data_IF_223622700242
#
_entry.id   IF_223622700242
#
_cell.length_a   1.000
_cell.length_b   1.000
_cell.length_c   1.000
_cell.angle_alpha   90.00
_cell.angle_beta   90.00
_cell.angle_gamma   90.00
#
_symmetry.space_group_name_H-M   'P 1'
#
loop_
_entity.id
_entity.type
_entity.pdbx_description
1 polymer ?
#
# COMPACT_ATOMS: atom_id res chain seq x y z
N UNK A 1 -27.27 23.96 -14.78
CA UNK A 1 -25.74 23.79 -15.88
C UNK A 1 -24.03 23.48 -15.34
N UNK A 2 -23.34 22.68 -14.74
CA UNK A 2 -22.30 22.79 -14.09
C UNK A 2 -21.52 23.34 -15.36
N UNK A 3 -20.39 24.38 -15.23
CA UNK A 3 -19.87 24.92 -16.65
C UNK A 3 -18.62 24.61 -16.69
N UNK A 4 -17.92 24.02 -17.90
CA UNK A 4 -16.80 23.61 -18.09
C UNK A 4 -15.67 24.22 -16.88
N UNK A 5 -15.82 25.30 -17.00
CA UNK A 5 -14.77 26.11 -16.06
C UNK A 5 -15.02 26.06 -14.49
N UNK A 6 -15.92 25.04 -14.18
CA UNK A 6 -16.07 25.06 -12.36
C UNK A 6 -15.32 23.39 -12.48
N UNK A 7 -15.49 22.75 -13.36
CA UNK A 7 -14.54 21.45 -13.77
C UNK A 7 -13.22 21.65 -13.08
N UNK A 8 -12.70 22.64 -14.62
CA UNK A 8 -11.01 22.89 -14.71
C UNK A 8 -10.51 23.80 -13.47
N UNK A 9 -11.17 24.37 -12.39
CA UNK A 9 -10.91 24.97 -11.21
C UNK A 9 -10.88 23.71 -10.03
N UNK A 10 -11.84 22.35 -10.12
CA UNK A 10 -11.12 21.82 -9.10
C UNK A 10 -10.54 20.41 -9.15
N UNK A 11 -10.10 20.55 -11.25
CA UNK A 11 -8.72 19.94 -11.64
C UNK A 11 -7.83 20.86 -10.90
N UNK A 12 -7.62 22.08 -10.92
CA UNK A 12 -6.16 22.94 -10.90
C UNK A 12 -6.09 23.01 -8.86
N UNK A 13 -7.07 23.10 -8.22
CA UNK A 13 -6.97 23.00 -6.78
C UNK A 13 -6.66 21.93 -6.38
N UNK A 14 -7.05 20.57 -6.76
CA UNK A 14 -6.31 19.18 -6.87
C UNK A 14 -5.18 18.83 -6.95
N UNK A 15 -4.87 19.62 -7.96
CA UNK A 15 -3.20 19.55 -8.70
C UNK A 15 -2.50 20.53 -7.50
N UNK A 16 -2.70 21.99 -7.05
CA UNK A 16 -2.20 22.62 -6.14
C UNK A 16 -2.12 21.67 -4.61
N UNK A 17 -3.28 20.67 -4.04
CA UNK A 17 -3.13 20.24 -2.61
C UNK A 17 -1.45 19.36 -2.82
N UNK A 18 -1.75 18.47 -4.06
CA UNK A 18 -0.46 17.81 -4.47
C UNK A 18 0.95 18.35 -4.31
N UNK A 19 0.84 19.58 -4.89
CA UNK A 19 2.17 20.28 -4.30
C UNK A 19 2.49 20.36 -2.94
N UNK A 20 1.36 21.36 -2.01
CA UNK A 20 1.76 21.70 -0.80
C UNK A 20 2.07 20.63 0.04
N UNK A 21 1.69 19.06 0.01
CA UNK A 21 2.19 17.71 0.41
C UNK A 21 3.45 18.10 0.44
N UNK A 22 3.90 18.32 -0.22
CA UNK A 22 5.50 18.20 -0.78
C UNK A 22 6.45 18.94 0.26
N UNK A 23 5.65 20.02 0.63
CA UNK A 23 6.60 20.65 1.91
C UNK A 23 6.25 21.15 2.98
N UNK A 24 5.41 19.90 3.33
CA UNK A 24 5.66 19.31 5.02
C UNK A 24 6.19 18.34 5.83
N UNK A 25 7.49 18.65 6.48
CA UNK A 25 7.69 17.46 7.12
C UNK A 25 6.59 16.92 8.11
N UNK A 26 6.67 15.56 7.83
CA UNK A 26 5.52 15.14 8.89
C UNK A 26 5.79 15.44 10.23
N UNK A 27 4.86 15.97 10.90
CA UNK A 27 5.02 16.17 12.44
C UNK A 27 4.56 14.43 12.77
N UNK A 28 5.67 14.09 13.70
CA UNK A 28 5.54 12.86 14.29
C UNK A 28 4.35 12.71 15.12
N UNK A 29 3.51 11.83 14.62
CA UNK A 29 2.62 11.26 15.80
C UNK A 29 3.38 10.07 16.44
N UNK A 30 3.79 10.30 17.60
CA UNK A 30 4.77 8.92 18.68
C UNK A 30 3.88 8.00 18.87
N UNK A 31 3.80 6.47 17.94
CA UNK A 31 3.38 5.88 18.88
C UNK A 31 4.91 4.61 18.57
N UNK A 32 5.91 4.61 19.66
CA UNK A 32 6.52 3.68 20.20
C UNK A 32 7.76 3.45 19.48
N UNK A 33 9.01 3.89 19.82
CA UNK A 33 10.15 3.27 19.99
C UNK A 33 10.80 1.96 19.63
N UNK A 34 10.40 1.19 18.35
CA UNK A 34 12.17 0.54 18.37
C UNK A 34 12.52 -0.30 17.20
N UNK A 35 13.78 0.13 16.79
CA UNK A 35 14.63 -0.78 16.03
C UNK A 35 14.13 -1.61 14.79
N UNK A 36 14.86 -1.89 14.19
CA UNK A 36 15.11 -2.80 12.87
C UNK A 36 15.80 -2.37 11.67
N UNK A 37 16.87 -2.23 11.13
CA UNK A 37 17.77 -2.61 10.24
C UNK A 37 17.60 -2.29 9.06
N UNK A 38 19.07 -1.39 8.35
CA UNK A 38 19.07 -0.83 6.95
C UNK A 38 18.89 -2.33 5.88
N UNK A 39 18.00 -2.36 5.39
CA UNK A 39 17.87 -3.00 3.65
C UNK A 39 18.34 -2.41 2.88
N UNK A 40 19.62 -2.99 2.40
CA UNK A 40 20.44 -2.60 1.39
C UNK A 40 19.29 -2.00 -0.27
N UNK A 41 19.43 -0.47 -0.43
CA UNK A 41 19.21 0.01 -1.71
C UNK A 41 19.72 -0.77 -2.91
N UNK A 42 19.45 -1.31 -3.48
CA UNK A 42 20.13 -2.57 -4.81
C UNK A 42 19.51 -2.36 -5.93
N UNK A 43 17.90 -1.88 -6.01
CA UNK A 43 17.11 -2.29 -7.32
C UNK A 43 16.81 -1.12 -7.61
N UNK A 44 16.82 -0.43 -6.96
CA UNK A 44 16.23 0.92 -7.79
C UNK A 44 16.85 1.54 -9.72
N UNK A 45 17.87 0.76 -9.85
CA UNK A 45 18.48 1.05 -10.53
C UNK A 45 18.43 0.72 -12.20
N UNK A 46 17.87 -0.66 -12.14
CA UNK A 46 17.97 -1.91 -12.84
C UNK A 46 17.27 -1.37 -14.16
N UNK A 47 15.77 -0.78 -13.33
CA UNK A 47 14.88 -0.45 -14.83
C UNK A 47 14.48 1.03 -14.85
N UNK A 48 15.97 2.00 -14.92
CA UNK A 48 15.79 3.32 -14.97
C UNK A 48 16.79 3.44 -16.22
N UNK A 49 17.58 2.38 -16.63
CA UNK A 49 18.56 2.15 -17.66
C UNK A 49 17.46 1.56 -18.82
N UNK A 50 16.27 0.96 -18.53
CA UNK A 50 15.43 0.16 -19.71
C UNK A 50 14.68 1.46 -20.36
N UNK A 51 14.42 3.02 -19.48
CA UNK A 51 13.51 3.24 -20.07
C UNK A 51 14.72 4.46 -21.06
N UNK A 52 16.22 4.37 -20.82
CA UNK A 52 16.98 5.51 -21.84
C UNK A 52 17.29 4.96 -23.05
N UNK A 53 16.96 3.60 -23.37
CA UNK A 53 17.27 2.81 -24.75
C UNK A 53 16.38 2.90 -25.67
N UNK A 54 15.32 3.38 -25.66
CA UNK A 54 14.57 4.04 -26.40
C UNK A 54 14.74 5.87 -27.27
N UNK A 55 15.73 5.99 -26.89
CA UNK A 55 15.94 8.29 -27.26
C UNK A 55 16.40 8.18 -28.70
N UNK A 56 16.18 7.18 -29.60
CA UNK A 56 16.44 7.12 -31.35
C UNK A 56 15.33 6.82 -31.70
N UNK A 57 14.75 8.24 -31.97
CA UNK A 57 14.03 8.09 -33.44
C UNK A 57 12.12 8.33 -32.78
N UNK A 58 11.70 9.25 -32.02
CA UNK A 58 10.23 10.21 -31.60
C UNK A 58 10.69 11.25 -31.74
N UNK A 59 9.86 11.98 -32.39
CA UNK A 59 9.68 13.45 -32.42
C UNK A 59 9.42 14.43 -30.81
N UNK A 60 9.76 15.12 -29.97
CA UNK A 60 9.64 15.59 -28.76
C UNK A 60 8.03 15.77 -28.29
N UNK A 61 7.55 14.59 -28.22
CA UNK A 61 6.60 14.13 -27.33
C UNK A 61 6.47 15.43 -25.79
N UNK A 62 6.02 16.38 -25.61
CA UNK A 62 6.08 17.36 -24.83
C UNK A 62 6.59 16.80 -23.58
N UNK A 63 7.41 17.68 -23.25
CA UNK A 63 8.68 16.75 -21.94
C UNK A 63 7.48 16.50 -20.49
N UNK A 64 6.50 17.29 -20.62
CA UNK A 64 5.52 17.15 -19.46
C UNK A 64 5.03 15.75 -19.05
N UNK A 65 4.74 15.27 -20.04
CA UNK A 65 4.01 13.43 -20.34
C UNK A 65 5.15 12.86 -20.31
N UNK A 66 6.36 13.04 -20.16
CA UNK A 66 7.36 12.40 -20.34
C UNK A 66 7.60 12.36 -18.72
N UNK A 67 7.25 12.90 -18.01
CA UNK A 67 7.69 13.51 -16.57
C UNK A 67 6.53 12.74 -15.80
N UNK A 68 5.23 12.74 -16.68
CA UNK A 68 4.01 12.60 -15.62
C UNK A 68 4.04 10.63 -15.94
N UNK A 69 4.48 10.11 -16.84
CA UNK A 69 4.49 8.83 -17.23
C UNK A 69 5.40 8.27 -15.52
N UNK A 70 6.41 9.13 -15.90
CA UNK A 70 7.78 8.17 -15.10
C UNK A 70 7.28 8.35 -13.03
N UNK A 71 6.70 9.80 -13.25
CA UNK A 71 6.16 9.63 -11.71
C UNK A 71 5.03 8.83 -10.99
N UNK A 72 4.12 8.27 -12.35
CA UNK A 72 3.15 7.24 -12.11
C UNK A 72 4.23 6.15 -11.82
N UNK A 73 4.92 5.52 -12.56
CA UNK A 73 5.82 4.28 -12.31
C UNK A 73 6.69 4.48 -11.26
N UNK A 74 6.91 5.42 -10.50
CA UNK A 74 7.48 5.70 -8.94
C UNK A 74 6.50 5.11 -8.36
N UNK A 75 5.53 6.13 -8.00
CA UNK A 75 4.38 6.27 -7.14
C UNK A 75 3.95 4.60 -7.17
N UNK A 76 3.26 3.96 -8.03
CA UNK A 76 3.20 2.52 -8.48
C UNK A 76 3.79 1.53 -7.70
N UNK A 77 5.39 1.70 -8.27
CA UNK A 77 6.55 1.00 -7.59
C UNK A 77 6.46 1.44 -5.61
N UNK A 78 6.49 2.39 -5.46
CA UNK A 78 6.54 2.72 -4.09
C UNK A 78 5.11 2.13 -3.19
N UNK A 79 4.00 2.36 -3.91
CA UNK A 79 3.04 1.82 -3.23
C UNK A 79 2.83 0.23 -3.50
N UNK A 80 3.52 -0.44 -4.67
CA UNK A 80 3.53 -2.10 -4.41
C UNK A 80 4.58 -2.40 -2.89
N UNK A 81 5.99 -1.82 -2.89
CA UNK A 81 5.98 -1.99 -1.68
C UNK A 81 6.06 -1.17 0.19
N UNK A 82 4.70 -0.48 -0.14
CA UNK A 82 4.18 -0.15 0.85
C UNK A 82 3.00 -1.43 1.24
N UNK A 83 2.50 -1.79 0.29
CA UNK A 83 1.56 -3.27 0.34
C UNK A 83 2.38 -4.22 0.84
N UNK A 84 3.46 -4.94 0.44
CA UNK A 84 4.55 -5.66 0.79
C UNK A 84 4.82 -5.84 2.02
N UNK A 85 5.57 -4.36 2.74
CA UNK A 85 5.86 -4.02 4.18
C UNK A 85 4.37 -4.48 5.26
N UNK A 86 3.44 -3.63 4.47
CA UNK A 86 1.91 -4.13 5.44
C UNK A 86 1.73 -5.52 5.30
N UNK A 87 1.86 -6.26 4.34
CA UNK A 87 1.46 -7.51 4.42
C UNK A 87 2.21 -8.27 5.74
N UNK A 88 4.02 -7.60 5.48
CA UNK A 88 4.53 -8.69 6.11
C UNK A 88 4.51 -7.99 7.85
N UNK A 89 4.21 -6.92 7.71
CA UNK A 89 3.81 -6.37 9.42
C UNK A 89 2.32 -7.13 9.50
N UNK A 90 1.63 -7.23 8.72
CA UNK A 90 0.28 -8.08 8.93
C UNK A 90 0.49 -9.96 9.27
N UNK A 91 1.22 -10.49 9.30
CA UNK A 91 1.48 -11.45 9.01
C UNK A 91 2.68 -11.77 9.96
N UNK A 92 3.00 -10.82 10.73
CA UNK A 92 3.80 -10.59 12.49
C UNK A 92 3.02 -10.75 13.05
N UNK A 93 2.69 -9.62 12.99
CA UNK A 93 1.55 -9.33 13.89
C UNK A 93 0.13 -10.35 14.54
N UNK A 94 -0.46 -11.15 12.94
CA UNK A 94 -0.60 -12.31 13.32
C UNK A 94 -0.31 -13.37 14.28
N UNK A 95 0.72 -14.10 13.79
CA UNK A 95 1.32 -14.95 14.34
C UNK A 95 2.17 -14.67 15.47
N UNK A 96 2.11 -13.25 16.28
CA UNK A 96 2.75 -12.97 17.55
C UNK A 96 1.25 -13.29 18.54
N UNK A 97 0.59 -12.14 17.93
CA UNK A 97 -0.93 -12.33 18.77
C UNK A 97 -2.15 -13.31 18.63
N UNK A 98 -1.85 -14.23 17.73
CA UNK A 98 -3.21 -15.24 17.63
C UNK A 98 -2.02 -16.95 18.46
N UNK A 99 -3.21 -17.53 19.29
CA UNK A 99 -2.24 -18.77 19.65
C UNK A 99 -2.57 -19.78 18.39
N UNK A 100 -1.81 -20.47 18.28
CA UNK A 100 -1.69 -21.65 17.79
C UNK A 100 -2.51 -23.10 17.91
N UNK A 101 -3.52 -22.89 16.67
CA UNK A 101 -4.92 -23.70 17.55
C UNK A 101 -4.70 -25.18 16.88
N UNK A 102 -5.59 -26.19 17.43
CA UNK A 102 -5.55 -27.70 16.82
C UNK A 102 -6.81 -27.61 15.90
N UNK A 103 -6.38 -28.73 14.89
CA UNK A 103 -7.65 -29.29 14.40
C UNK A 103 -8.60 -30.09 15.35
N UNK A 104 -9.86 -29.59 15.31
CA UNK A 104 -11.16 -29.79 16.12
C UNK A 104 -11.37 -29.00 16.71
N UNK A 105 -10.71 -28.07 17.12
CA UNK A 105 -11.02 -26.96 17.86
C UNK A 105 -12.05 -25.82 17.26
N UNK A 106 -12.72 -25.43 18.54
CA UNK A 106 -13.93 -24.46 18.39
C UNK A 106 -12.96 -22.87 18.21
N UNK A 107 -13.80 -21.61 16.91
CA UNK A 107 -12.87 -20.85 17.60
C UNK A 107 -14.04 -19.75 17.14
N UNK A 108 -14.22 -18.63 17.36
CA UNK A 108 -15.13 -17.40 17.29
C UNK A 108 -14.44 -16.24 16.20
N UNK A 109 -14.68 -16.06 15.53
CA UNK A 109 -14.19 -14.99 14.17
C UNK A 109 -14.35 -13.70 14.27
N UNK A 110 -14.14 -12.63 14.68
CA UNK A 110 -14.88 -11.48 14.74
C UNK A 110 -15.36 -10.84 13.14
N UNK A 111 -16.35 -10.46 13.12
CA UNK A 111 -16.64 -10.00 11.56
C UNK A 111 -16.23 -8.28 12.04
N UNK A 112 -15.88 -7.52 11.42
CA UNK A 112 -15.43 -6.09 11.26
C UNK A 112 -16.86 -5.55 11.34
N UNK A 113 -17.17 -3.97 11.88
CA UNK A 113 -18.24 -3.38 11.78
C UNK A 113 -18.35 -3.36 10.31
N UNK A 114 -17.32 -2.91 9.19
CA UNK A 114 -17.75 -2.49 7.64
C UNK A 114 -18.19 -3.75 7.08
N UNK A 115 -17.98 -5.05 7.47
CA UNK A 115 -18.63 -6.22 6.63
C UNK A 115 -19.85 -6.25 7.22
N UNK A 116 -20.52 -5.68 8.48
CA UNK A 116 -21.54 -5.69 9.12
C UNK A 116 -22.41 -4.84 9.02
N UNK A 117 -24.03 -5.57 8.42
CA UNK A 117 -24.79 -5.02 8.42
C UNK A 117 -25.60 -4.58 9.25
N UNK A 118 -26.32 -3.96 10.08
CA UNK A 118 -27.53 -3.45 10.58
C UNK A 118 -28.17 -4.53 10.93
N UNK A 119 -27.97 -5.56 12.18
CA UNK A 119 -28.35 -6.72 13.21
C UNK A 119 -27.61 -8.03 12.53
N UNK A 120 -26.61 -8.08 11.81
CA UNK A 120 -25.61 -9.43 11.77
C UNK A 120 -24.96 -9.49 13.12
N UNK A 121 -24.32 -10.53 13.69
CA UNK A 121 -23.52 -11.02 14.49
C UNK A 121 -22.74 -10.61 14.23
N UNK A 122 -21.72 -10.44 15.58
CA UNK A 122 -20.59 -9.35 15.73
C UNK A 122 -19.63 -10.58 15.35
N UNK A 123 -19.96 -12.04 15.66
CA UNK A 123 -18.59 -13.26 15.29
C UNK A 123 -19.79 -14.28 14.70
N UNK A 124 -18.39 -15.24 13.49
CA UNK A 124 -18.91 -16.39 13.40
C UNK A 124 -18.12 -17.27 14.15
N UNK A 125 -18.79 -18.51 14.88
CA UNK A 125 -18.35 -19.73 15.69
C UNK A 125 -17.86 -20.99 14.38
N UNK A 126 -17.04 -21.36 14.63
CA UNK A 126 -16.57 -22.46 13.02
C UNK A 126 -15.63 -23.37 13.97
N UNK A 127 -15.35 -24.66 13.12
CA UNK A 127 -14.38 -25.57 13.94
C UNK A 127 -13.26 -25.85 13.27
N UNK A 128 -11.84 -25.78 13.52
CA UNK A 128 -10.77 -26.22 12.82
C UNK A 128 -11.16 -27.49 11.99
N UNK A 129 -10.93 -27.56 10.62
CA UNK A 129 -11.09 -28.74 9.93
C UNK A 129 -9.15 -28.92 9.32
N UNK A 130 -8.52 -28.02 9.12
CA UNK A 130 -6.89 -28.51 8.85
C UNK A 130 -6.29 -27.20 9.44
N UNK A 131 -5.19 -27.50 9.76
CA UNK A 131 -4.12 -26.65 10.11
C UNK A 131 -2.82 -26.45 9.44
N UNK A 132 -2.49 -25.25 9.22
CA UNK A 132 -0.84 -25.24 8.11
C UNK A 132 0.15 -25.82 8.56
N UNK A 133 0.58 -27.20 8.64
CA UNK A 133 1.75 -27.33 9.29
C UNK A 133 3.31 -26.57 8.62
N UNK A 134 3.73 -25.31 9.06
CA UNK A 134 4.53 -24.56 8.85
C UNK A 134 5.62 -25.27 9.37
N UNK A 135 6.88 -26.32 8.83
CA UNK A 135 7.72 -26.42 9.25
C UNK A 135 8.58 -25.54 9.42
N UNK A 136 9.05 -25.06 10.65
CA UNK A 136 9.99 -24.02 10.66
C UNK A 136 11.38 -25.29 11.02
N UNK A 137 12.04 -24.90 9.79
CA UNK A 137 13.90 -25.23 9.95
C UNK A 137 14.31 -23.97 9.85
#
# INVERSE_FOLDING_TARGET
MQTEEDFGRLCNNISNDINEISGEEPNAVDINEREEEEEELGETNVLVAELKNQEESVPPMSSALVKRKHSIIIKRRQAFSGLENQAKKMKTNSDNRLPIVNVGETVRIPVPDVDRARGDLRNITGIILAGSLFNSN
#
